data_IF_159456940845
#
_entry.id   IF_159456940845
#
_cell.length_a   1.000
_cell.length_b   1.000
_cell.length_c   1.000
_cell.angle_alpha   90.00
_cell.angle_beta   90.00
_cell.angle_gamma   90.00
#
_symmetry.space_group_name_H-M   'P 1'
#
loop_
_entity.id
_entity.type
_entity.pdbx_description
1 polymer ?
#
# COMPACT_ATOMS: atom_id res chain seq x y z
N UNK A 1 -5.92 -4.59 18.38
CA UNK A 1 -6.21 -3.14 17.85
C UNK A 1 -7.69 -2.88 19.26
N UNK A 2 -8.07 -1.70 18.77
CA UNK A 2 -8.95 -0.71 19.95
C UNK A 2 -10.67 -2.01 19.96
N UNK A 3 -11.14 -2.82 18.94
CA UNK A 3 -11.84 -3.40 18.99
C UNK A 3 -11.57 -5.10 19.77
N UNK A 4 -10.62 -5.49 20.40
CA UNK A 4 -9.58 -6.46 20.95
C UNK A 4 -9.52 -7.29 19.58
N UNK A 5 -9.36 -7.04 18.63
CA UNK A 5 -8.71 -8.04 17.15
C UNK A 5 -7.46 -8.45 17.37
N UNK A 6 -6.79 -9.55 16.98
CA UNK A 6 -5.66 -9.68 16.54
C UNK A 6 -5.29 -9.06 15.37
N UNK A 7 -4.07 -8.87 15.06
CA UNK A 7 -3.55 -8.73 13.25
C UNK A 7 -2.48 -9.35 12.92
N UNK A 8 -2.34 -10.21 11.90
CA UNK A 8 -1.36 -10.82 11.58
C UNK A 8 -0.15 -9.70 11.20
N UNK A 9 1.01 -9.80 11.43
CA UNK A 9 2.02 -9.18 10.87
C UNK A 9 3.09 -9.52 10.87
N UNK A 10 3.70 -9.73 9.86
CA UNK A 10 4.78 -10.46 8.90
C UNK A 10 5.75 -9.10 8.94
N UNK A 11 7.21 -9.48 9.25
CA UNK A 11 8.05 -9.11 9.08
C UNK A 11 8.78 -9.35 7.99
N UNK A 12 8.64 -8.36 7.18
CA UNK A 12 9.52 -8.05 5.55
C UNK A 12 10.64 -7.16 6.23
N UNK A 13 11.35 -6.74 6.97
CA UNK A 13 12.48 -5.99 7.35
C UNK A 13 13.57 -6.90 6.17
N UNK A 14 13.81 -8.29 6.26
CA UNK A 14 14.94 -8.69 5.47
C UNK A 14 14.80 -8.98 3.91
N UNK A 15 13.41 -8.98 3.90
CA UNK A 15 12.83 -8.97 1.92
C UNK A 15 12.90 -7.65 1.74
N UNK A 16 12.55 -6.50 2.51
CA UNK A 16 12.82 -4.93 2.02
C UNK A 16 14.39 -4.38 1.36
N UNK A 17 14.87 -5.19 1.97
CA UNK A 17 16.41 -4.71 1.94
C UNK A 17 16.69 -5.49 0.24
N UNK A 18 16.52 -6.72 0.28
CA UNK A 18 16.73 -7.63 -0.97
C UNK A 18 15.41 -6.38 -2.48
N UNK A 19 14.53 -6.28 -1.77
CA UNK A 19 14.09 -5.49 -3.04
C UNK A 19 14.14 -4.56 -3.46
N UNK A 20 14.40 -4.07 -5.07
CA UNK A 20 14.09 -2.94 -5.21
C UNK A 20 13.53 -2.05 -5.08
N UNK A 21 13.73 -0.60 -4.22
CA UNK A 21 12.91 0.52 -4.31
C UNK A 21 12.11 0.88 -5.35
N UNK A 22 10.73 0.90 -5.81
CA UNK A 22 10.13 1.47 -6.63
C UNK A 22 9.78 2.79 -6.24
N UNK A 23 11.05 3.93 -6.30
CA UNK A 23 11.15 5.01 -6.27
C UNK A 23 10.12 6.16 -7.10
N UNK A 24 9.05 5.68 -7.14
CA UNK A 24 8.16 6.30 -7.67
C UNK A 24 7.86 8.53 -7.13
N UNK A 25 7.92 8.96 -7.60
CA UNK A 25 7.78 10.64 -7.26
C UNK A 25 6.42 10.66 -6.81
N UNK A 26 6.03 10.42 -5.21
CA UNK A 26 4.62 11.04 -4.82
C UNK A 26 4.91 12.68 -4.80
N UNK A 27 3.15 12.75 -5.11
CA UNK A 27 3.64 14.40 -5.57
C UNK A 27 3.54 15.03 -3.96
N UNK A 28 4.14 16.18 -3.46
CA UNK A 28 4.06 16.80 -2.27
C UNK A 28 2.58 17.46 -1.83
N UNK A 29 1.79 17.46 -1.01
CA UNK A 29 0.97 17.48 -0.27
C UNK A 29 0.18 19.59 -1.08
N UNK A 30 1.07 20.30 -0.89
CA UNK A 30 0.62 21.29 -1.74
C UNK A 30 0.61 21.15 -2.91
N UNK A 31 1.32 20.83 -3.72
CA UNK A 31 1.33 20.21 -5.12
C UNK A 31 0.07 19.77 -5.77
N UNK A 32 -0.68 18.74 -4.64
CA UNK A 32 -1.70 18.39 -4.83
C UNK A 32 -3.23 19.13 -4.69
N UNK A 33 -3.00 20.17 -3.28
CA UNK A 33 -3.93 21.36 -3.21
C UNK A 33 -3.77 22.35 -4.32
N UNK A 34 -2.64 22.69 -4.85
CA UNK A 34 -2.69 23.59 -6.37
C UNK A 34 -3.50 22.93 -7.51
N UNK A 35 -3.13 21.39 -7.51
CA UNK A 35 -4.19 21.31 -8.64
C UNK A 35 -5.67 20.81 -8.39
N UNK A 36 -5.99 21.29 -7.18
CA UNK A 36 -8.04 21.19 -6.77
C UNK A 36 -8.38 22.57 -6.49
N UNK A 37 -7.48 23.55 -7.07
CA UNK A 37 -7.94 25.13 -6.36
C UNK A 37 -9.06 24.91 -7.90
N UNK A 38 -9.53 25.53 -7.90
CA UNK A 38 -10.76 26.35 -8.58
C UNK A 38 -12.29 25.52 -8.54
N UNK A 39 -11.70 24.36 -8.19
CA UNK A 39 -13.06 23.60 -7.25
C UNK A 39 -14.23 23.68 -6.23
N UNK A 40 -15.16 23.64 -6.65
CA UNK A 40 -16.36 23.71 -5.94
C UNK A 40 -16.80 22.50 -4.57
N UNK A 41 -16.71 20.81 -4.89
CA UNK A 41 -16.97 20.08 -4.88
C UNK A 41 -16.38 18.96 -4.86
N UNK A 42 -15.50 18.11 -3.65
CA UNK A 42 -14.68 17.57 -3.86
C UNK A 42 -15.47 16.03 -3.35
N UNK A 43 -14.58 14.68 -3.78
CA UNK A 43 -14.72 13.43 -3.51
C UNK A 43 -13.54 12.24 -2.94
N UNK A 44 -14.03 11.84 -1.83
CA UNK A 44 -12.45 11.02 -1.58
C UNK A 44 -12.78 9.61 -1.79
N UNK A 45 -12.37 8.67 -2.10
CA UNK A 45 -12.25 7.29 -2.43
C UNK A 45 -11.40 6.48 -1.31
N UNK A 46 -11.78 5.72 -0.40
CA UNK A 46 -10.96 5.13 0.19
C UNK A 46 -10.86 3.52 -0.82
N UNK A 47 -9.92 3.26 -0.79
CA UNK A 47 -8.92 2.07 -0.79
C UNK A 47 -8.73 1.17 0.17
N UNK A 48 -9.20 1.02 1.36
CA UNK A 48 -9.12 -0.34 2.43
C UNK A 48 -8.00 -1.19 2.60
N UNK A 49 -8.57 -1.99 1.80
CA UNK A 49 -8.23 -2.91 1.34
C UNK A 49 -7.14 -3.32 -0.04
N UNK A 50 -7.17 -2.00 -0.57
CA UNK A 50 -6.47 -1.75 -1.77
C UNK A 50 -5.08 -2.97 -1.98
N UNK A 51 -4.21 -3.08 -1.01
CA UNK A 51 -2.88 -3.93 -1.18
C UNK A 51 -3.23 -5.07 -1.67
N UNK A 52 -4.84 -5.69 -0.54
CA UNK A 52 -4.73 -7.20 -0.92
C UNK A 52 -5.89 -7.59 -2.40
N UNK A 53 -5.90 -6.47 -3.45
CA UNK A 53 -6.60 -6.63 -4.65
C UNK A 53 -5.39 -6.17 -5.52
N UNK A 54 -4.78 -6.26 -5.17
CA UNK A 54 -2.66 -6.11 -6.38
C UNK A 54 -2.67 -7.38 -6.32
N UNK A 55 -2.30 -8.30 -6.66
CA UNK A 55 -1.76 -9.54 -7.20
C UNK A 55 -0.51 -9.38 -7.40
N UNK A 56 0.08 -10.02 -7.00
CA UNK A 56 1.91 -10.57 -6.84
C UNK A 56 2.08 -10.96 -7.90
N UNK A 57 3.44 -11.15 -8.44
CA UNK A 57 3.47 -11.37 -9.97
C UNK A 57 3.61 -13.07 -9.49
N UNK A 58 3.04 -14.14 -10.42
CA UNK A 58 4.18 -15.53 -9.67
C UNK A 58 5.52 -15.70 -9.68
N UNK A 59 6.26 -15.39 -10.38
CA UNK A 59 7.85 -15.50 -10.35
C UNK A 59 8.06 -14.72 -8.82
N UNK A 60 7.33 -13.41 -8.23
CA UNK A 60 8.09 -13.19 -7.22
C UNK A 60 7.22 -13.40 -5.94
N UNK A 61 6.59 -14.63 -6.15
CA UNK A 61 5.71 -15.28 -4.78
C UNK A 61 6.82 -16.63 -4.14
N UNK A 62 7.36 -16.18 -3.16
CA UNK A 62 7.72 -17.29 -2.20
C UNK A 62 6.74 -18.63 -1.69
N UNK A 63 7.01 -19.53 -2.21
CA UNK A 63 5.97 -21.02 -1.36
C UNK A 63 6.44 -20.84 -0.42
N UNK A 64 7.24 -20.18 0.40
CA UNK A 64 6.28 -19.98 2.49
C UNK A 64 5.19 -18.73 2.32
N UNK A 65 5.37 -18.01 1.69
CA UNK A 65 4.28 -16.64 1.68
C UNK A 65 3.10 -17.10 1.18
N UNK A 66 3.06 -18.36 0.35
CA UNK A 66 1.52 -18.87 -0.02
C UNK A 66 1.25 -20.21 0.68
N UNK A 67 1.44 -20.58 2.19
CA UNK A 67 0.81 -20.79 3.18
C UNK A 67 0.59 -20.54 3.82
N UNK A 68 0.80 -18.50 4.31
CA UNK A 68 0.72 -18.24 4.97
C UNK A 68 -0.04 -17.11 4.90
N UNK A 69 -1.31 -16.52 3.66
CA UNK A 69 -1.85 -16.11 3.44
C UNK A 69 -3.18 -16.67 3.12
#
# INVERSE_FOLDING_TARGET
MKDGSFRMCIDYREINKQTVKNCYPLPRINDLFDQLQGSSVYSKIDLRSGYHQLRVREEDIPKPLSEHV
#
